data_IF_888676871059
#
_entry.id   IF_888676871059
#
_cell.length_a   1.000
_cell.length_b   1.000
_cell.length_c   1.000
_cell.angle_alpha   90.00
_cell.angle_beta   90.00
_cell.angle_gamma   90.00
#
_symmetry.space_group_name_H-M   'P 1'
#
loop_
_entity.id
_entity.type
_entity.pdbx_description
1 polymer ?
#
# COMPACT_ATOMS: atom_id res chain seq x y z
N UNK A 1 7.60 -8.44 4.75
CA UNK A 1 8.70 -9.62 5.44
C UNK A 1 8.31 -10.33 6.35
N UNK A 2 6.78 -10.70 7.09
CA UNK A 2 6.35 -10.84 8.22
C UNK A 2 6.30 -12.54 8.28
N UNK A 3 6.00 -13.02 6.91
CA UNK A 3 5.40 -14.34 6.92
C UNK A 3 6.19 -15.08 5.92
N UNK A 4 7.29 -14.76 5.77
CA UNK A 4 8.13 -15.42 4.22
C UNK A 4 8.04 -16.82 3.33
N UNK A 5 6.64 -16.47 3.08
CA UNK A 5 5.86 -17.55 2.30
C UNK A 5 6.52 -18.37 1.15
N UNK A 6 6.24 -19.20 0.38
CA UNK A 6 6.93 -19.58 -0.47
C UNK A 6 5.91 -18.43 -1.90
N UNK A 7 7.15 -18.65 -2.84
CA UNK A 7 7.14 -17.56 -4.19
C UNK A 7 5.58 -17.90 -4.46
N UNK A 8 4.93 -19.60 -4.77
CA UNK A 8 3.83 -19.65 -5.26
C UNK A 8 2.66 -19.08 -4.77
N UNK A 9 3.03 -18.54 -3.49
CA UNK A 9 1.69 -18.38 -2.53
C UNK A 9 0.63 -17.61 -2.70
N UNK A 10 -0.63 -17.21 -3.01
CA UNK A 10 -1.25 -15.75 -3.05
C UNK A 10 -1.98 -15.53 -1.86
N UNK A 11 -2.00 -14.34 -1.52
CA UNK A 11 -2.58 -14.01 -0.65
C UNK A 11 -3.47 -12.90 -1.18
N UNK A 12 -5.10 -13.33 -0.58
CA UNK A 12 -6.38 -12.00 -0.95
C UNK A 12 -6.68 -11.68 0.35
N UNK A 13 -6.33 -10.36 0.43
CA UNK A 13 -6.66 -9.56 1.57
C UNK A 13 -7.94 -8.59 1.25
N UNK A 14 -8.97 -9.14 1.82
CA UNK A 14 -10.21 -8.33 2.15
C UNK A 14 -10.23 -7.80 3.50
N UNK A 15 -9.99 -6.39 3.51
CA UNK A 15 -9.88 -5.58 4.60
C UNK A 15 -10.44 -4.36 4.43
N UNK A 16 -11.27 -3.87 5.64
CA UNK A 16 -11.60 -2.39 5.48
C UNK A 16 -10.20 -1.28 6.47
N UNK A 17 -9.38 -1.47 7.27
CA UNK A 17 -8.67 -0.81 7.43
C UNK A 17 -7.83 -0.11 6.41
N UNK A 18 -7.52 1.02 6.80
CA UNK A 18 -6.48 1.94 5.80
C UNK A 18 -5.70 2.87 6.85
N UNK A 19 -4.57 3.46 6.15
CA UNK A 19 -4.22 3.15 4.87
C UNK A 19 -3.29 1.46 4.82
N UNK A 20 -3.37 1.29 3.31
CA UNK A 20 -3.10 -0.03 3.37
C UNK A 20 -0.89 -0.12 3.25
N UNK A 21 -0.44 -1.41 3.96
CA UNK A 21 0.82 -1.53 3.33
C UNK A 21 1.47 -1.08 1.97
N UNK A 22 2.37 -0.11 1.52
CA UNK A 22 3.07 0.45 0.50
C UNK A 22 3.21 -1.09 -0.58
N UNK A 23 4.15 -1.75 0.58
CA UNK A 23 4.87 -2.59 0.02
C UNK A 23 3.88 -3.84 -0.40
N UNK A 24 2.48 -4.36 0.32
CA UNK A 24 1.33 -4.91 -0.09
C UNK A 24 0.31 -4.08 -1.16
N UNK A 25 0.81 -2.82 -1.43
CA UNK A 25 -0.35 -2.67 -2.59
C UNK A 25 0.78 -2.36 -4.02
N UNK A 26 2.15 -2.46 -3.62
CA UNK A 26 3.02 -2.95 -4.76
C UNK A 26 3.37 -4.03 -4.91
N UNK A 27 3.41 -5.20 -4.65
CA UNK A 27 3.38 -6.53 -4.81
C UNK A 27 2.45 -6.97 -5.48
N UNK A 28 2.83 -6.99 -6.59
CA UNK A 28 1.68 -7.40 -7.93
C UNK A 28 1.89 -9.48 -8.34
N UNK A 29 2.62 -9.62 -7.69
CA UNK A 29 2.76 -11.44 -7.62
C UNK A 29 1.87 -11.83 -6.59
N UNK A 30 1.95 -11.90 -5.41
CA UNK A 30 1.61 -12.82 -4.41
C UNK A 30 -0.07 -11.77 -3.78
N UNK A 31 0.37 -10.62 -3.63
CA UNK A 31 -0.96 -10.11 -3.37
C UNK A 31 -1.92 -9.70 -3.66
N UNK A 32 -3.20 -10.35 -3.46
CA UNK A 32 -4.21 -9.42 -4.20
C UNK A 32 -5.51 -8.61 -3.14
N UNK A 33 -5.16 -7.42 -3.49
CA UNK A 33 -6.07 -6.57 -2.59
C UNK A 33 -7.55 -6.68 -3.11
N UNK A 34 -8.68 -7.19 -2.24
CA UNK A 34 -9.59 -6.63 -2.37
C UNK A 34 -10.75 -5.98 -2.10
N UNK A 35 -10.21 -4.93 -2.65
CA UNK A 35 -10.52 -3.32 -2.82
C UNK A 35 -11.63 -3.22 -3.76
N UNK A 36 -12.57 -1.93 -3.39
CA UNK A 36 -13.25 -1.03 -4.60
C UNK A 36 -12.29 -0.29 -5.14
N UNK A 37 -12.42 -0.53 -6.59
CA UNK A 37 -11.51 0.45 -7.15
C UNK A 37 -11.90 2.13 -7.40
N UNK A 38 -13.09 2.58 -6.55
CA UNK A 38 -13.58 3.88 -6.26
C UNK A 38 -13.79 3.98 -4.33
N UNK A 39 -12.63 3.57 -3.64
CA UNK A 39 -12.17 3.89 -2.74
C UNK A 39 -10.25 4.60 -3.13
N UNK A 40 -10.40 5.66 -2.69
CA UNK A 40 -8.92 6.39 -2.65
C UNK A 40 -8.70 6.09 -1.76
N UNK A 41 -7.30 5.45 -1.99
CA UNK A 41 -6.14 5.13 -1.04
C UNK A 41 -5.30 6.22 -0.96
N UNK A 42 -5.04 7.23 -1.33
CA UNK A 42 -4.05 8.10 -1.58
C UNK A 42 -2.53 7.72 -1.57
N UNK A 43 -2.72 6.64 -2.07
CA UNK A 43 -1.17 5.82 -1.98
C UNK A 43 -0.33 6.65 -2.58
N UNK A 44 0.87 6.62 -2.03
CA UNK A 44 2.50 7.90 -3.06
C UNK A 44 2.51 6.81 -4.27
N UNK A 45 3.52 7.72 -4.48
CA UNK A 45 4.39 7.29 -5.82
C UNK A 45 5.40 6.43 -5.84
N UNK A 46 5.35 5.07 -6.78
CA UNK A 46 6.46 4.30 -6.62
C UNK A 46 8.14 4.81 -6.53
N UNK A 47 7.68 5.61 -7.36
CA UNK A 47 9.45 6.43 -7.65
C UNK A 47 10.15 7.54 -6.35
N UNK A 48 8.81 7.37 -5.66
CA UNK A 48 8.76 8.71 -4.43
C UNK A 48 9.31 7.78 -3.56
N UNK A 49 8.76 6.66 -3.19
CA UNK A 49 9.20 5.26 -2.18
C UNK A 49 10.33 4.30 -2.34
N UNK A 50 10.39 4.11 -3.64
CA UNK A 50 11.12 2.53 -3.85
C UNK A 50 12.05 3.25 -4.85
N UNK A 51 13.57 2.66 -4.72
CA UNK A 51 14.46 2.74 -5.84
C UNK A 51 15.02 1.92 -5.83
N UNK A 52 15.50 1.14 -7.10
CA UNK A 52 16.03 -0.14 -7.49
C UNK A 52 17.98 0.61 -6.60
N UNK A 53 18.23 -0.46 -5.82
CA UNK A 53 19.11 -0.67 -5.31
C UNK A 53 20.70 -1.00 -5.92
N UNK A 54 20.60 -1.39 -6.95
CA UNK A 54 21.33 -1.34 -8.26
C UNK A 54 22.67 -1.10 -8.42
N UNK A 55 23.18 -0.56 -7.12
CA UNK A 55 24.61 0.21 -6.86
C UNK A 55 25.48 0.76 -5.29
N UNK A 56 24.28 -0.25 -4.69
CA UNK A 56 24.81 -0.40 -2.98
C UNK A 56 25.94 -1.14 -2.57
N UNK A 57 26.40 -2.12 -3.97
CA UNK A 57 27.98 -3.01 -3.16
C UNK A 57 29.15 -2.71 -3.12
N UNK A 58 29.63 -0.91 -3.67
CA UNK A 58 30.90 -0.97 -3.36
C UNK A 58 31.62 0.60 -2.85
N UNK A 59 30.75 0.49 -1.63
CA UNK A 59 31.43 1.73 -0.72
C UNK A 59 31.34 1.26 0.99
N UNK A 60 31.64 0.71 0.93
CA UNK A 60 32.32 -0.07 2.26
C UNK A 60 33.51 -0.29 2.46
N UNK A 61 34.64 0.93 1.45
CA UNK A 61 36.23 0.52 1.62
C UNK A 61 36.47 1.74 2.75
N UNK A 62 36.39 0.31 3.70
CA UNK A 62 36.82 0.36 4.93
C UNK A 62 38.11 1.24 5.06
N UNK A 63 38.79 2.59 5.64
CA UNK A 63 39.84 3.11 5.91
C UNK A 63 40.71 2.46 7.45
N UNK A 64 41.09 1.30 6.98
CA UNK A 64 41.96 0.38 7.99
C UNK A 64 43.41 0.57 7.94
N UNK A 65 43.96 2.17 8.25
CA UNK A 65 45.41 2.63 8.43
C UNK A 65 45.67 1.51 9.13
N UNK A 66 46.43 0.85 9.12
CA UNK A 66 47.33 -0.02 9.38
C UNK A 66 48.93 -0.73 8.23
N UNK A 67 49.40 0.55 8.13
CA UNK A 67 50.77 0.23 8.55
C UNK A 67 52.04 -0.40 7.11
N UNK A 68 52.30 0.88 6.21
CA UNK A 68 53.69 0.75 5.85
C UNK A 68 54.36 1.68 4.93
N UNK A 69 54.98 2.48 5.08
CA UNK A 69 56.46 2.88 4.82
C UNK A 69 55.68 4.07 3.35
N UNK A 70 56.57 5.57 3.14
CA UNK A 70 56.21 6.56 2.25
C UNK A 70 56.81 6.25 0.51
N UNK A 71 56.40 5.15 -0.01
CA UNK A 71 56.48 5.65 -1.39
C UNK A 71 55.99 6.24 -2.39
N UNK A 72 56.70 7.73 -2.03
CA UNK A 72 56.62 8.60 -3.50
C UNK A 72 56.01 8.67 -4.66
N UNK A 73 54.54 8.19 -4.97
CA UNK A 73 53.30 8.48 -6.42
C UNK A 73 52.62 9.08 -5.75
N UNK A 74 52.48 10.46 -5.63
CA UNK A 74 51.56 11.37 -6.20
C UNK A 74 49.93 10.81 -6.58
N UNK A 75 49.32 9.91 -5.96
CA UNK A 75 47.86 9.63 -6.55
C UNK A 75 47.21 10.96 -6.70
N UNK A 76 47.12 11.40 -8.13
CA UNK A 76 46.43 12.35 -8.31
C UNK A 76 44.99 12.13 -7.90
N UNK A 77 44.45 12.65 -6.55
CA UNK A 77 43.52 12.67 -5.88
C UNK A 77 42.31 13.00 -7.08
N UNK A 78 41.50 12.31 -7.74
CA UNK A 78 40.37 12.21 -8.40
C UNK A 78 39.21 13.55 -8.21
N UNK A 79 39.46 14.55 -7.85
CA UNK A 79 38.51 15.68 -7.14
C UNK A 79 37.39 15.46 -7.60
N UNK A 80 37.34 15.08 -9.07
CA UNK A 80 35.72 14.98 -9.62
C UNK A 80 35.49 13.63 -9.14
N UNK A 81 36.24 12.36 -8.64
CA UNK A 81 34.89 11.49 -8.36
C UNK A 81 34.66 11.49 -6.67
N UNK A 82 35.77 12.41 -6.07
CA UNK A 82 35.09 12.73 -4.86
C UNK A 82 33.62 13.80 -4.54
N UNK A 83 33.76 14.51 -5.77
CA UNK A 83 32.70 15.53 -5.59
C UNK A 83 31.39 14.86 -5.85
N UNK A 84 31.47 13.96 -7.08
CA UNK A 84 30.56 12.93 -7.93
C UNK A 84 30.02 12.52 -6.66
N UNK A 85 31.13 11.77 -5.69
CA UNK A 85 30.36 10.78 -4.60
C UNK A 85 29.65 11.50 -3.81
N UNK A 86 30.11 13.07 -3.19
CA UNK A 86 29.29 13.89 -2.35
C UNK A 86 28.10 14.30 -2.69
N UNK A 87 28.05 14.07 -4.34
CA UNK A 87 26.56 15.12 -4.60
C UNK A 87 25.68 13.94 -4.64
N UNK A 88 25.99 12.53 -5.14
CA UNK A 88 25.30 11.12 -5.10
C UNK A 88 24.86 11.04 -3.34
N UNK A 89 25.71 10.86 -2.65
CA UNK A 89 25.15 11.07 -1.25
C UNK A 89 24.45 11.89 -0.70
N UNK A 90 24.20 13.61 -1.12
CA UNK A 90 23.83 14.10 -1.12
C UNK A 90 22.31 13.66 -1.63
N UNK A 91 22.33 13.46 -2.30
CA UNK A 91 20.90 13.37 -3.12
C UNK A 91 20.09 11.97 -2.78
N UNK A 92 20.69 10.93 -1.80
CA UNK A 92 20.42 10.14 -1.66
C UNK A 92 19.67 10.42 0.08
N UNK A 93 20.59 11.45 0.38
CA UNK A 93 20.02 12.14 2.01
C UNK A 93 18.74 12.64 1.80
N UNK A 94 18.55 13.41 0.64
CA UNK A 94 17.50 14.42 0.75
C UNK A 94 16.29 13.43 -0.24
N UNK A 95 16.50 12.40 -0.96
CA UNK A 95 15.53 11.62 -1.36
C UNK A 95 15.19 10.60 -0.27
N UNK A 96 15.69 10.23 1.34
CA UNK A 96 15.19 10.01 2.12
C UNK A 96 14.80 10.45 2.94
N UNK A 97 14.84 11.68 3.25
CA UNK A 97 14.20 13.00 3.59
C UNK A 97 13.00 13.36 3.31
N UNK A 98 12.67 13.24 1.80
CA UNK A 98 11.23 13.40 0.72
C UNK A 98 10.81 11.87 1.25
N UNK A 99 11.37 10.59 1.35
CA UNK A 99 10.61 9.25 1.48
C UNK A 99 9.83 9.22 2.76
N UNK A 100 10.76 9.82 4.04
CA UNK A 100 10.52 9.45 5.48
C UNK A 100 8.81 10.66 5.36
N UNK A 101 8.91 12.16 4.77
CA UNK A 101 7.63 12.74 4.74
C UNK A 101 6.57 12.45 4.03
N UNK A 102 6.47 11.87 3.04
CA UNK A 102 5.42 10.92 2.30
C UNK A 102 4.92 9.83 3.13
N UNK A 103 5.91 8.61 3.40
CA UNK A 103 5.71 7.44 4.22
C UNK A 103 4.58 7.94 5.94
N UNK A 104 5.33 9.12 6.33
CA UNK A 104 4.80 9.61 7.37
C UNK A 104 3.14 10.64 6.91
N UNK A 105 2.93 11.46 5.88
CA UNK A 105 2.21 11.52 5.70
C UNK A 105 0.61 10.48 4.91
N UNK A 106 1.54 9.55 4.47
CA UNK A 106 0.37 8.64 4.38
C UNK A 106 0.22 7.70 5.39
N UNK A 107 1.10 7.49 6.22
CA UNK A 107 0.87 6.76 7.91
C UNK A 107 -0.13 7.46 8.86
N UNK A 108 -0.47 8.69 8.69
CA UNK A 108 -0.27 9.13 9.80
C UNK A 108 -2.01 9.17 10.58
N UNK A 109 -2.61 9.23 9.53
CA UNK A 109 -4.20 8.87 9.65
C UNK A 109 -4.97 7.28 9.57
N UNK A 110 -5.58 6.82 10.40
CA UNK A 110 -6.07 5.31 10.13
C UNK A 110 -7.57 5.41 9.73
N UNK A 111 -8.27 5.39 9.15
CA UNK A 111 -9.68 4.57 9.12
C UNK A 111 -10.47 3.74 7.73
N UNK A 112 -11.50 3.63 7.68
CA UNK A 112 -12.35 2.66 6.95
C UNK A 112 -12.73 2.76 5.57
N UNK A 113 -12.04 1.73 4.97
CA UNK A 113 -12.49 1.64 3.45
C UNK A 113 -14.03 0.80 3.35
N UNK A 114 -14.49 0.52 2.12
CA UNK A 114 -16.03 -0.14 2.06
C UNK A 114 -15.61 -1.58 3.18
N UNK A 115 -17.42 -1.49 3.24
CA UNK A 115 -17.40 -2.59 4.31
C UNK A 115 -17.02 -4.31 3.75
N UNK A 116 -16.39 -4.99 4.21
CA UNK A 116 -16.22 -6.43 3.88
C UNK A 116 -17.56 -7.55 3.17
N UNK A 117 -18.26 -7.49 4.25
CA UNK A 117 -19.44 -7.91 3.83
C UNK A 117 -20.73 -7.27 2.27
N UNK A 118 -20.30 -5.99 2.25
CA UNK A 118 -20.44 -5.19 0.68
C UNK A 118 -19.33 -6.00 -0.03
N UNK A 119 -18.22 -6.09 -0.21
CA UNK A 119 -17.47 -6.94 -1.03
C UNK A 119 -18.19 -8.27 -1.72
N UNK A 120 -17.97 -8.72 -0.46
CA UNK A 120 -18.46 -10.20 -0.47
C UNK A 120 -19.86 -10.49 -1.29
N UNK A 121 -21.14 -9.33 -0.87
CA UNK A 121 -22.06 -9.56 -1.75
C UNK A 121 -21.72 -9.09 -3.22
N UNK A 122 -21.31 -8.28 -3.48
CA UNK A 122 -20.80 -7.30 -4.59
C UNK A 122 -20.39 -8.80 -5.35
N UNK A 123 -19.27 -9.53 -5.15
CA UNK A 123 -18.67 -10.84 -5.63
C UNK A 123 -19.75 -11.76 -6.00
N UNK A 124 -20.65 -12.39 -5.06
CA UNK A 124 -21.78 -12.93 -5.14
C UNK A 124 -23.16 -12.47 -6.02
N UNK A 125 -22.75 -11.20 -6.26
CA UNK A 125 -24.01 -10.58 -7.74
C UNK A 125 -23.52 -11.08 -8.50
N UNK A 126 -21.90 -10.29 -9.00
CA UNK A 126 -21.13 -10.91 -10.20
C UNK A 126 -21.00 -12.17 -10.77
N UNK A 127 -20.97 -13.34 -9.56
CA UNK A 127 -21.18 -14.54 -9.90
C UNK A 127 -23.14 -15.13 -10.37
N UNK A 128 -23.75 -13.92 -9.90
CA UNK A 128 -25.38 -14.59 -9.93
C UNK A 128 -25.62 -15.60 -8.74
N UNK A 129 -24.64 -15.66 -7.69
CA UNK A 129 -25.03 -16.26 -6.69
C UNK A 129 -25.76 -15.10 -5.20
N UNK A 130 -25.90 -14.13 -5.70
CA UNK A 130 -26.29 -13.42 -4.31
C UNK A 130 -28.03 -13.85 -4.31
N UNK A 131 -28.09 -13.67 -2.46
CA UNK A 131 -29.70 -14.10 -2.38
C UNK A 131 -30.19 -13.14 -1.27
N UNK A 132 -31.42 -13.13 -0.75
CA UNK A 132 -31.45 -11.83 0.10
C UNK A 132 -31.32 -12.20 1.37
N UNK A 133 -30.45 -13.35 1.73
CA UNK A 133 -29.76 -13.43 3.14
C UNK A 133 -28.64 -12.41 3.44
N UNK A 134 -27.33 -12.80 2.17
CA UNK A 134 -26.73 -12.35 1.75
C UNK A 134 -26.59 -10.57 1.71
N UNK A 135 -27.62 -10.46 1.12
CA UNK A 135 -27.77 -8.77 1.04
C UNK A 135 -28.25 -8.37 2.59
N UNK A 136 -28.83 -8.79 3.37
CA UNK A 136 -28.97 -8.63 4.71
C UNK A 136 -27.71 -8.83 5.43
N UNK A 137 -26.86 -9.55 5.51
CA UNK A 137 -26.08 -9.83 5.84
C UNK A 137 -24.60 -8.74 5.35
N UNK A 138 -24.61 -7.88 4.13
CA UNK A 138 -24.08 -6.85 3.71
C UNK A 138 -24.77 -5.59 4.56
N UNK A 139 -26.09 -5.62 4.55
CA UNK A 139 -26.98 -4.50 4.90
C UNK A 139 -26.10 -4.10 6.88
N UNK A 140 -26.13 -5.79 7.24
CA UNK A 140 -25.51 -5.61 8.99
C UNK A 140 -24.49 -5.32 8.71
N UNK A 141 -23.38 -5.70 7.71
CA UNK A 141 -21.61 -5.61 7.80
C UNK A 141 -21.49 -3.97 7.78
N UNK A 142 -22.40 -3.05 6.98
CA UNK A 142 -22.53 -1.80 6.60
C UNK A 142 -22.87 -0.86 7.87
N UNK A 143 -24.06 -1.58 8.68
CA UNK A 143 -24.21 -0.77 9.55
C UNK A 143 -23.22 -1.08 10.99
N UNK A 144 -22.88 -2.00 10.94
CA UNK A 144 -21.81 -2.52 12.10
C UNK A 144 -20.59 -0.82 11.78
N UNK A 145 -20.41 -0.95 10.71
CA UNK A 145 -19.09 0.32 10.60
C UNK A 145 -19.76 1.56 10.87
N UNK A 146 -21.08 2.29 10.67
CA UNK A 146 -21.69 3.09 10.73
C UNK A 146 -21.88 3.09 12.86
N UNK A 147 -22.82 2.62 13.52
CA UNK A 147 -22.84 1.98 14.63
C UNK A 147 -21.59 2.57 15.52
N UNK A 148 -20.05 2.00 14.98
CA UNK A 148 -18.75 2.07 15.78
C UNK A 148 -18.22 3.39 15.12
N UNK A 149 -18.63 3.95 13.97
CA UNK A 149 -18.16 5.48 13.57
C UNK A 149 -16.93 5.16 13.07
N UNK A 150 -16.83 3.65 12.40
CA UNK A 150 -15.78 3.63 11.43
C UNK A 150 -15.55 4.65 9.78
N UNK A 151 -16.86 4.58 9.82
CA UNK A 151 -17.21 5.46 8.30
C UNK A 151 -18.05 6.93 8.58
N UNK A 152 -17.30 7.71 7.95
CA UNK A 152 -18.33 9.03 7.58
C UNK A 152 -19.74 8.80 7.26
N UNK A 153 -20.41 10.03 7.92
CA UNK A 153 -21.85 10.04 7.47
C UNK A 153 -22.34 9.84 5.66
N UNK A 154 -21.53 10.70 5.21
CA UNK A 154 -21.78 10.64 3.76
C UNK A 154 -21.27 9.26 2.88
N UNK A 155 -20.38 8.97 3.36
CA UNK A 155 -19.86 6.93 3.36
C UNK A 155 -20.72 6.24 3.18
N UNK A 156 -21.57 6.29 4.46
CA UNK A 156 -22.96 5.35 4.75
C UNK A 156 -23.76 5.69 4.23
N UNK A 157 -24.48 6.74 4.03
CA UNK A 157 -25.12 7.59 2.98
C UNK A 157 -24.95 6.87 1.88
N UNK A 158 -24.28 7.26 0.75
CA UNK A 158 -23.81 6.56 -0.43
C UNK A 158 -24.06 5.02 -0.59
N UNK A 159 -23.01 4.10 0.41
CA UNK A 159 -22.92 3.02 0.39
C UNK A 159 -24.64 2.49 0.93
N UNK A 160 -25.45 3.41 1.19
CA UNK A 160 -26.97 2.54 1.96
C UNK A 160 -27.56 2.86 0.25
N UNK A 161 -27.26 3.81 -0.43
CA UNK A 161 -27.93 4.11 -2.08
C UNK A 161 -27.65 3.14 -2.50
N UNK A 162 -26.49 2.53 -2.81
CA UNK A 162 -25.89 1.31 -3.58
C UNK A 162 -26.77 -0.05 -2.74
N UNK A 163 -26.75 -0.32 -1.76
CA UNK A 163 -27.70 -1.28 -1.10
C UNK A 163 -29.10 -1.03 -1.58
N UNK A 164 -29.73 -0.04 -1.71
CA UNK A 164 -31.68 -0.15 -1.86
C UNK A 164 -31.52 -0.10 -3.55
N UNK A 165 -30.71 -0.05 -4.22
CA UNK A 165 -30.53 -0.56 -5.36
C UNK A 165 -30.75 -2.10 -5.33
N UNK A 166 -29.92 -2.61 -5.16
CA UNK A 166 -29.75 -4.82 -4.76
C UNK A 166 -31.40 -4.56 -4.20
N UNK A 167 -31.93 -3.88 -2.78
CA UNK A 167 -33.20 -4.28 -2.66
C UNK A 167 -34.32 -4.37 -3.31
N UNK A 168 -34.33 -3.22 -4.38
CA UNK A 168 -35.25 -3.13 -5.02
C UNK A 168 -35.09 -4.34 -6.41
N UNK A 169 -34.25 -4.83 -7.07
CA UNK A 169 -33.62 -5.86 -7.64
C UNK A 169 -33.84 -6.88 -7.37
N UNK A 170 -34.03 -7.76 -6.17
CA UNK A 170 -34.18 -8.19 -5.33
C UNK A 170 -35.89 -8.50 -5.10
N UNK A 171 -36.43 -7.93 -4.79
CA UNK A 171 -38.10 -7.31 -4.73
C UNK A 171 -38.52 -7.90 -6.27
N UNK A 172 -38.25 -7.15 -7.27
CA UNK A 172 -38.66 -7.30 -8.28
C UNK A 172 -38.48 -8.88 -8.89
N UNK A 173 -37.38 -9.66 -8.46
CA UNK A 173 -37.14 -10.86 -9.28
C UNK A 173 -38.18 -11.87 -8.36
N UNK A 174 -39.35 -11.75 -7.60
CA UNK A 174 -39.78 -12.37 -6.76
C UNK A 174 -41.40 -12.71 -7.57
N UNK A 175 -41.75 -11.26 -7.93
CA UNK A 175 -42.69 -11.20 -9.04
C UNK A 175 -42.90 -12.28 -10.26
#
# INVERSE_FOLDING_TARGET
>A
EMLQPDDDSIFFICDTHRPVDVVNVYNDTQIKLLIKQNDDLGVPSYDDIFRDEEGDDDDSGNESDEGSEPSGKRRRFDEGAIERRIERQRARREWEARRREILFDYEQYEYHGTSAAMMFFELAWVLTKDTKDMLWWAIIGLTDQKIHDRITHMKYVTDVATMQRHVSRHNHRNE
#
